data_IF_986486465250
#
_entry.id   IF_986486465250
#
_cell.length_a   1.000
_cell.length_b   1.000
_cell.length_c   1.000
_cell.angle_alpha   90.00
_cell.angle_beta   90.00
_cell.angle_gamma   90.00
#
_symmetry.space_group_name_H-M   'P 1'
#
loop_
_entity.id
_entity.type
_entity.pdbx_description
1 polymer ?
#
# COMPACT_ATOMS: atom_id res chain seq x y z
N UNK A 1 28.58 66.03 -33.03
CA UNK A 1 28.09 64.25 -33.33
C UNK A 1 27.88 63.25 -32.07
N UNK A 2 27.17 63.57 -30.95
CA UNK A 2 26.91 62.86 -29.97
C UNK A 2 25.56 62.96 -29.80
N UNK A 3 24.46 62.53 -30.50
CA UNK A 3 23.02 62.44 -30.28
C UNK A 3 21.60 61.77 -31.62
N UNK A 4 22.91 60.23 -32.09
CA UNK A 4 22.43 59.58 -32.60
C UNK A 4 22.54 58.40 -32.72
N UNK A 5 23.44 57.86 -31.42
CA UNK A 5 23.16 56.90 -30.97
C UNK A 5 22.39 55.93 -29.73
N UNK A 6 21.17 56.66 -29.42
CA UNK A 6 20.36 56.76 -28.29
C UNK A 6 19.42 56.19 -28.38
N UNK A 7 18.69 56.23 -29.72
CA UNK A 7 17.24 55.91 -30.49
C UNK A 7 17.09 54.51 -30.74
N UNK A 8 17.86 53.48 -30.88
CA UNK A 8 18.51 52.59 -31.44
C UNK A 8 18.36 51.31 -30.42
N UNK A 9 18.31 51.32 -29.20
CA UNK A 9 18.10 50.83 -28.10
C UNK A 9 16.73 50.27 -27.27
N UNK A 10 16.07 51.33 -27.23
CA UNK A 10 14.16 51.06 -26.89
C UNK A 10 13.33 50.63 -27.70
N UNK A 11 13.64 50.07 -28.90
CA UNK A 11 12.54 49.52 -29.77
C UNK A 11 12.36 47.58 -29.98
N UNK A 12 13.26 47.51 -29.10
CA UNK A 12 13.74 45.83 -29.33
C UNK A 12 13.14 45.09 -27.50
N UNK A 13 12.35 45.90 -26.86
CA UNK A 13 11.50 45.66 -25.82
C UNK A 13 9.78 45.20 -26.40
N UNK A 14 10.02 44.47 -27.33
CA UNK A 14 8.39 43.93 -27.77
C UNK A 14 8.24 43.16 -27.27
N UNK A 15 7.56 42.63 -26.66
CA UNK A 15 6.32 41.62 -26.34
C UNK A 15 7.32 40.02 -26.09
N UNK A 16 7.99 39.79 -24.68
CA UNK A 16 8.27 38.26 -24.89
C UNK A 16 7.33 37.97 -24.33
N UNK A 17 6.11 38.94 -23.66
CA UNK A 17 5.25 38.29 -22.92
C UNK A 17 3.23 37.84 -23.46
N UNK A 18 3.93 38.04 -25.20
CA UNK A 18 2.72 37.62 -25.82
C UNK A 18 2.80 36.52 -27.27
N UNK A 19 4.18 34.93 -26.93
CA UNK A 19 4.45 33.98 -27.29
C UNK A 19 2.81 33.02 -27.06
N UNK A 20 2.50 32.49 -27.93
CA UNK A 20 1.49 31.46 -27.38
C UNK A 20 1.97 30.54 -26.49
N UNK A 21 3.47 30.13 -26.25
CA UNK A 21 3.89 29.29 -25.42
C UNK A 21 4.17 29.76 -24.50
N UNK A 22 3.96 30.82 -24.09
CA UNK A 22 3.88 31.79 -22.61
C UNK A 22 2.58 31.49 -21.90
N UNK A 23 1.60 31.71 -22.73
CA UNK A 23 0.37 31.86 -22.59
C UNK A 23 -0.34 30.81 -22.28
N UNK A 24 -0.63 29.82 -22.89
CA UNK A 24 -0.56 28.06 -22.56
C UNK A 24 0.41 27.53 -21.26
N UNK A 25 1.32 27.77 -20.77
CA UNK A 25 1.95 27.37 -19.67
C UNK A 25 1.58 28.18 -18.36
N UNK A 26 1.25 29.67 -19.09
CA UNK A 26 0.81 30.38 -17.78
C UNK A 26 -0.85 30.11 -17.20
N UNK A 27 -1.46 29.70 -18.51
CA UNK A 27 -3.08 29.42 -18.33
C UNK A 27 -2.85 27.58 -17.63
N UNK A 28 -2.57 26.64 -17.99
CA UNK A 28 -2.21 25.26 -17.08
C UNK A 28 -1.85 25.96 -15.47
N UNK A 29 -1.24 26.40 -15.00
CA UNK A 29 -0.61 27.11 -13.97
C UNK A 29 -1.92 27.65 -13.35
N UNK A 30 -2.45 28.44 -13.46
CA UNK A 30 -3.59 28.85 -13.13
C UNK A 30 -5.00 27.91 -13.32
N UNK A 31 -5.07 27.14 -13.96
CA UNK A 31 -5.71 25.96 -14.08
C UNK A 31 -5.37 24.58 -12.92
N UNK A 32 -4.43 24.66 -12.65
CA UNK A 32 -4.01 24.09 -11.57
C UNK A 32 -3.82 24.61 -10.24
N UNK A 33 -4.32 25.85 -10.04
CA UNK A 33 -4.44 26.72 -8.99
C UNK A 33 -5.91 26.92 -8.72
N UNK A 34 -6.81 26.66 -9.46
CA UNK A 34 -8.43 26.66 -9.08
C UNK A 34 -8.81 25.60 -9.02
N UNK A 35 -8.50 24.49 -9.56
CA UNK A 35 -9.05 23.00 -9.81
C UNK A 35 -9.74 22.69 -8.04
N UNK A 36 -10.65 22.40 -7.98
CA UNK A 36 -11.33 21.96 -6.95
C UNK A 36 -10.64 21.09 -5.92
N UNK A 37 -9.95 21.32 -4.60
CA UNK A 37 -9.14 20.07 -3.97
C UNK A 37 -10.18 19.45 -2.56
N UNK A 38 -11.25 19.02 -3.41
CA UNK A 38 -12.09 17.88 -2.59
C UNK A 38 -11.64 17.50 -1.33
N UNK A 39 -10.06 16.68 -1.29
CA UNK A 39 -9.71 16.22 -0.12
C UNK A 39 -9.04 16.83 0.20
N UNK A 40 -8.77 17.99 0.70
CA UNK A 40 -7.83 18.89 1.31
C UNK A 40 -8.30 19.10 2.51
N UNK A 41 -7.11 19.06 3.56
CA UNK A 41 -7.47 18.95 5.06
C UNK A 41 -7.49 20.60 5.64
N UNK A 42 -8.49 20.45 6.49
CA UNK A 42 -8.56 22.07 6.85
C UNK A 42 -7.29 22.74 7.46
N UNK A 43 -7.02 23.70 7.23
CA UNK A 43 -5.48 24.30 8.05
C UNK A 43 -6.06 24.34 9.52
N UNK A 44 -4.80 23.60 10.35
CA UNK A 44 -4.72 23.46 11.70
C UNK A 44 -4.65 24.60 12.24
N UNK A 45 -5.87 25.71 12.25
CA UNK A 45 -5.85 26.91 13.41
C UNK A 45 -6.21 26.47 14.83
N UNK A 46 -5.14 27.36 15.57
CA UNK A 46 -5.31 27.34 16.92
C UNK A 46 -6.16 28.16 17.13
N UNK A 47 -7.44 28.28 17.66
CA UNK A 47 -7.39 27.10 19.00
C UNK A 47 -8.28 25.63 18.88
N UNK A 48 -8.17 24.89 19.14
CA UNK A 48 -8.35 23.29 18.21
C UNK A 48 -10.00 23.29 18.52
N UNK A 49 -10.66 22.80 17.69
CA UNK A 49 -12.23 22.81 17.91
C UNK A 49 -12.08 21.95 19.69
N UNK A 50 -13.40 22.33 19.86
CA UNK A 50 -13.66 21.40 21.76
C UNK A 50 -13.23 19.91 21.55
N UNK A 51 -12.35 19.18 21.66
CA UNK A 51 -11.96 18.25 21.63
C UNK A 51 -12.74 16.92 22.36
N UNK A 52 -13.51 17.57 23.24
CA UNK A 52 -14.56 16.39 23.16
C UNK A 52 -15.80 15.41 22.72
N UNK A 53 -15.94 16.40 21.38
CA UNK A 53 -16.15 15.75 20.40
C UNK A 53 -15.94 15.33 18.91
N UNK A 54 -14.28 15.12 19.10
CA UNK A 54 -13.62 14.22 18.45
C UNK A 54 -13.69 12.99 18.31
N UNK A 55 -13.63 12.30 17.17
CA UNK A 55 -13.06 10.89 17.19
C UNK A 55 -11.86 10.49 18.19
N UNK A 56 -11.62 9.39 18.29
CA UNK A 56 -10.16 9.16 19.18
C UNK A 56 -9.32 9.49 18.57
N UNK A 57 -9.39 9.04 16.94
CA UNK A 57 -8.49 8.91 15.90
C UNK A 57 -8.11 10.35 15.45
N UNK A 58 -8.96 11.18 15.52
CA UNK A 58 -8.52 12.63 15.18
C UNK A 58 -7.76 13.19 16.49
N UNK A 59 -7.82 12.95 17.62
CA UNK A 59 -7.76 13.67 19.32
C UNK A 59 -6.46 13.43 19.21
N UNK A 60 -5.96 11.59 18.81
CA UNK A 60 -4.94 11.42 18.29
C UNK A 60 -3.70 11.96 17.41
N UNK A 61 -4.35 11.98 16.37
CA UNK A 61 -3.49 12.64 14.79
C UNK A 61 -3.45 14.47 15.57
N UNK A 62 -4.46 14.63 15.88
CA UNK A 62 -3.98 16.14 16.24
C UNK A 62 -3.12 16.40 17.87
N UNK A 63 -2.73 15.50 18.04
CA UNK A 63 -1.73 15.59 19.33
C UNK A 63 -0.38 15.06 18.79
N UNK A 64 -0.53 14.02 18.01
CA UNK A 64 0.84 14.04 17.76
C UNK A 64 1.50 14.85 16.92
N UNK A 65 0.27 15.74 15.84
CA UNK A 65 1.39 16.73 15.33
C UNK A 65 1.20 18.16 16.03
N UNK A 66 0.89 18.40 17.60
CA UNK A 66 0.78 19.73 18.49
C UNK A 66 2.37 19.26 19.06
N UNK A 67 2.45 17.98 19.57
CA UNK A 67 3.87 17.30 19.62
C UNK A 67 5.09 17.43 19.00
N UNK A 68 4.45 17.12 17.25
CA UNK A 68 5.61 17.39 15.94
C UNK A 68 5.85 18.74 16.25
N UNK A 69 5.17 19.72 16.22
CA UNK A 69 5.19 20.89 15.98
C UNK A 69 5.96 21.36 17.20
N UNK A 70 6.08 21.08 18.54
CA UNK A 70 6.44 21.63 19.71
C UNK A 70 8.16 20.91 19.10
N UNK A 71 8.12 20.08 19.20
CA UNK A 71 9.67 19.45 19.26
C UNK A 71 10.67 20.31 18.05
N UNK A 72 10.04 20.76 16.62
CA UNK A 72 10.63 21.64 15.15
C UNK A 72 10.62 22.68 15.84
N UNK A 73 9.92 23.28 17.12
CA UNK A 73 10.22 24.71 17.85
C UNK A 73 11.60 24.46 18.47
N UNK A 74 11.90 23.52 19.17
CA UNK A 74 12.97 22.93 19.98
C UNK A 74 12.12 22.99 21.37
N UNK A 75 10.79 23.20 21.53
CA UNK A 75 9.86 22.99 22.94
C UNK A 75 9.48 21.47 23.24
N UNK A 76 10.20 21.30 24.40
CA UNK A 76 9.44 19.89 25.02
C UNK A 76 7.43 20.03 24.89
N UNK A 77 6.89 18.75 24.18
CA UNK A 77 5.62 19.01 24.42
C UNK A 77 4.90 18.37 26.08
N UNK A 78 3.73 19.80 26.31
CA UNK A 78 3.32 20.20 27.14
C UNK A 78 2.50 18.19 28.13
N UNK A 79 2.52 18.79 29.40
CA UNK A 79 2.12 17.75 30.35
C UNK A 79 0.28 17.08 30.02
N UNK A 80 -0.43 17.99 29.20
CA UNK A 80 -1.40 18.23 28.96
C UNK A 80 -1.91 17.82 27.52
N UNK A 81 -0.73 18.07 27.08
CA UNK A 81 -0.72 17.29 25.72
C UNK A 81 -0.84 15.55 26.06
N UNK A 82 0.66 15.25 26.33
CA UNK A 82 0.90 13.99 26.69
C UNK A 82 -0.55 13.45 27.32
N UNK A 83 -1.11 13.78 28.17
CA UNK A 83 -2.37 12.99 28.75
C UNK A 83 -3.51 12.92 27.83
N UNK A 84 -3.76 13.89 27.40
CA UNK A 84 -5.13 13.90 25.79
C UNK A 84 -4.54 12.76 24.62
N UNK A 85 -3.31 12.65 24.58
CA UNK A 85 -2.15 11.45 23.87
C UNK A 85 -2.98 10.39 24.20
N UNK A 86 -2.68 10.31 25.73
CA UNK A 86 -3.14 8.99 26.44
C UNK A 86 -4.02 8.43 26.45
N UNK A 87 -5.37 9.36 26.73
CA UNK A 87 -6.66 9.11 26.61
C UNK A 87 -6.96 8.80 25.60
N UNK A 88 -6.75 9.55 24.27
CA UNK A 88 -7.16 9.02 22.84
C UNK A 88 -6.68 7.87 22.54
N UNK A 89 -5.39 7.36 22.93
CA UNK A 89 -4.77 6.11 22.92
C UNK A 89 -5.55 5.40 23.63
N UNK A 90 -6.15 5.43 24.47
CA UNK A 90 -6.82 4.65 25.62
C UNK A 90 -7.91 4.58 24.83
N UNK A 91 -8.93 5.15 24.19
CA UNK A 91 -10.25 5.09 23.50
C UNK A 91 -10.29 4.67 22.35
N UNK A 92 -9.13 4.84 21.71
CA UNK A 92 -8.78 3.77 20.25
C UNK A 92 -8.81 2.60 20.42
N UNK A 93 -8.04 2.27 21.58
CA UNK A 93 -7.54 0.65 21.62
C UNK A 93 -9.13 -0.25 22.49
N UNK A 94 -10.33 0.69 23.32
CA UNK A 94 -11.15 -0.01 23.54
C UNK A 94 -12.13 0.04 22.35
N UNK A 95 -12.36 1.01 21.62
CA UNK A 95 -12.81 1.12 20.34
C UNK A 95 -12.33 0.11 19.48
N UNK A 96 -11.73 -0.32 19.17
CA UNK A 96 -10.83 -1.45 18.31
C UNK A 96 -11.33 -2.87 18.85
N UNK A 97 -11.00 -2.75 20.46
CA UNK A 97 -11.74 -4.35 21.45
C UNK A 97 -13.14 -4.43 21.40
N UNK A 98 -14.20 -3.48 20.50
CA UNK A 98 -15.61 -3.79 21.05
C UNK A 98 -15.73 -4.85 19.44
N UNK A 99 -16.62 -5.45 20.33
CA UNK A 99 -17.03 -7.28 20.04
C UNK A 99 -17.71 -7.15 18.48
N UNK A 100 -18.59 -6.15 18.50
CA UNK A 100 -19.26 -6.31 17.16
C UNK A 100 -19.06 -5.09 16.63
N UNK A 101 -18.33 -4.25 16.74
CA UNK A 101 -17.52 -2.51 16.29
C UNK A 101 -16.18 -2.85 15.71
N UNK A 102 -15.73 -3.24 16.17
CA UNK A 102 -14.28 -3.27 16.81
C UNK A 102 -13.10 -3.87 15.39
N UNK A 103 -12.21 -3.37 15.48
CA UNK A 103 -11.07 -4.12 14.56
C UNK A 103 -10.73 -5.32 14.66
N UNK A 104 -11.54 -6.47 14.19
CA UNK A 104 -11.52 -7.74 13.83
C UNK A 104 -9.50 -8.37 13.85
N UNK A 105 -9.01 -7.39 13.15
CA UNK A 105 -7.27 -8.03 12.87
C UNK A 105 -6.79 -7.57 14.22
N UNK A 106 -6.87 -6.27 15.35
CA UNK A 106 -6.42 -6.08 16.04
C UNK A 106 -6.82 -7.28 17.28
N UNK A 107 -8.26 -7.03 17.15
CA UNK A 107 -8.90 -8.48 18.49
C UNK A 107 -8.13 -9.90 18.20
N UNK A 108 -7.88 -10.12 17.08
CA UNK A 108 -7.26 -11.21 16.45
C UNK A 108 -5.75 -11.31 17.24
N UNK A 109 -4.83 -10.54 16.91
CA UNK A 109 -3.55 -10.22 17.53
C UNK A 109 -3.89 -10.24 18.83
N UNK A 110 -4.20 -9.06 19.78
CA UNK A 110 -4.37 -9.44 21.23
C UNK A 110 -4.61 -10.41 21.43
N UNK A 111 -5.70 -11.75 21.09
CA UNK A 111 -5.87 -12.97 21.28
C UNK A 111 -5.01 -14.21 20.90
N UNK A 112 -4.10 -13.59 20.16
CA UNK A 112 -2.86 -14.64 19.61
C UNK A 112 -1.74 -14.08 20.99
N UNK A 113 -1.33 -13.39 21.57
CA UNK A 113 -0.82 -12.22 22.47
C UNK A 113 -0.88 -12.79 23.92
N UNK A 114 -2.48 -13.28 24.16
CA UNK A 114 -3.09 -13.45 25.39
C UNK A 114 -2.98 -15.24 25.46
N UNK A 115 -3.02 -16.12 24.09
CA UNK A 115 -3.83 -17.43 24.66
C UNK A 115 -2.71 -18.00 23.54
N UNK A 116 -1.75 -18.95 24.56
CA UNK A 116 -0.95 -19.87 23.97
C UNK A 116 -1.74 -20.91 22.80
N UNK A 117 -2.30 -21.72 23.27
CA UNK A 117 -2.77 -22.32 22.00
C UNK A 117 -3.33 -21.72 20.56
N UNK A 118 -3.20 -20.50 20.85
CA UNK A 118 -3.92 -19.44 19.42
C UNK A 118 -2.33 -19.40 18.98
N UNK A 119 -1.39 -18.78 20.02
CA UNK A 119 -0.13 -18.33 19.29
C UNK A 119 0.84 -19.61 19.18
N UNK A 120 0.56 -20.87 18.85
CA UNK A 120 0.84 -22.09 18.86
C UNK A 120 0.37 -22.51 17.26
N UNK A 121 -1.11 -22.64 17.34
CA UNK A 121 -1.68 -22.25 15.93
C UNK A 121 -0.72 -21.57 15.16
N UNK A 122 -0.87 -20.24 15.32
CA UNK A 122 -0.90 -19.39 14.37
C UNK A 122 0.68 -19.56 13.55
N UNK A 123 1.86 -19.74 14.64
CA UNK A 123 3.22 -20.72 14.13
C UNK A 123 2.98 -21.42 13.71
N UNK A 124 1.63 -22.34 13.57
CA UNK A 124 2.24 -23.59 12.72
C UNK A 124 1.46 -23.96 11.45
N UNK A 125 0.38 -23.07 11.75
CA UNK A 125 -0.20 -22.35 10.66
C UNK A 125 0.33 -21.63 9.48
N UNK A 126 1.65 -21.11 9.93
CA UNK A 126 2.67 -20.56 8.82
C UNK A 126 3.50 -21.24 7.81
N UNK A 127 3.88 -22.46 8.31
CA UNK A 127 4.28 -23.61 7.46
C UNK A 127 3.39 -24.72 7.15
N UNK A 128 2.25 -24.55 7.66
CA UNK A 128 1.34 -25.65 6.95
C UNK A 128 1.49 -26.52 5.62
N UNK A 129 1.30 -25.05 4.91
CA UNK A 129 1.11 -25.63 3.51
C UNK A 129 2.23 -26.06 2.84
N UNK A 130 3.46 -25.61 3.27
CA UNK A 130 5.09 -26.47 3.23
C UNK A 130 5.14 -28.11 4.05
N UNK A 131 4.61 -28.17 5.24
CA UNK A 131 4.48 -29.11 5.67
C UNK A 131 3.27 -30.38 5.18
N UNK A 132 2.33 -29.59 4.59
CA UNK A 132 1.32 -30.48 3.47
C UNK A 132 2.06 -31.12 2.52
N UNK A 133 2.62 -29.90 1.41
CA UNK A 133 3.31 -30.76 0.19
C UNK A 133 4.36 -31.36 0.63
N UNK A 134 5.42 -31.51 1.84
CA UNK A 134 5.66 -32.81 2.09
C UNK A 134 5.78 -33.86 2.62
N UNK A 135 4.54 -34.15 3.26
CA UNK A 135 3.86 -35.12 4.06
C UNK A 135 3.50 -36.03 2.74
N UNK A 136 2.40 -35.09 1.44
CA UNK A 136 1.97 -35.58 0.63
C UNK A 136 3.16 -36.34 -0.25
N UNK A 137 4.47 -35.71 -0.32
CA UNK A 137 5.40 -36.05 -1.12
C UNK A 137 5.59 -37.59 -1.08
N UNK A 138 6.09 -37.38 0.39
CA UNK A 138 6.31 -38.76 1.34
C UNK A 138 4.97 -40.09 0.61
N UNK A 139 3.97 -39.56 0.98
CA UNK A 139 2.96 -40.49 1.00
C UNK A 139 2.47 -40.89 -0.87
N UNK A 140 2.85 -39.93 -1.64
CA UNK A 140 2.99 -40.29 -3.11
C UNK A 140 3.79 -41.52 -3.30
N UNK A 141 4.78 -41.44 -2.96
CA UNK A 141 6.23 -42.31 -2.93
C UNK A 141 6.11 -43.93 -2.73
N UNK A 142 4.95 -43.52 -2.10
CA UNK A 142 4.52 -45.46 -1.58
C UNK A 142 3.06 -45.62 -1.84
N UNK A 143 2.01 -44.38 -1.66
CA UNK A 143 0.55 -44.87 -1.96
C UNK A 143 0.48 -44.48 -3.40
N UNK A 144 0.82 -43.82 -4.30
CA UNK A 144 0.44 -43.39 -5.84
C UNK A 144 -0.59 -44.13 -6.35
N UNK A 145 -1.95 -43.80 -6.92
CA UNK A 145 -2.57 -44.76 -7.31
C UNK A 145 -2.28 -45.55 -8.30
N UNK A 146 -0.91 -45.18 -9.41
CA UNK A 146 -0.11 -46.39 -10.09
C UNK A 146 0.92 -47.09 -9.71
N UNK A 147 1.31 -46.77 -8.46
CA UNK A 147 1.67 -47.92 -7.41
C UNK A 147 0.98 -49.07 -7.15
N UNK A 148 -0.12 -48.21 -6.46
CA UNK A 148 -1.07 -49.52 -6.09
C UNK A 148 -1.84 -50.72 -6.97
N UNK A 149 -1.99 -50.21 -7.93
CA UNK A 149 -2.30 -50.77 -9.23
C UNK A 149 -1.29 -51.93 -9.29
N UNK A 150 -0.10 -51.93 -9.22
CA UNK A 150 0.78 -53.32 -9.21
C UNK A 150 1.12 -54.15 -7.59
N UNK A 151 0.29 -53.35 -6.79
CA UNK A 151 0.09 -54.81 -6.04
C UNK A 151 -1.22 -55.64 -5.85
N UNK A 152 -1.21 -56.62 -5.67
CA UNK A 152 -2.19 -57.63 -5.57
C UNK A 152 -3.38 -57.37 -4.97
N UNK A 153 -4.50 -57.35 -5.35
CA UNK A 153 -6.04 -56.97 -4.55
C UNK A 153 -5.76 -57.62 -3.15
N UNK A 154 -5.91 -56.70 -2.28
CA UNK A 154 -6.42 -57.43 -0.64
C UNK A 154 -6.07 -56.15 0.10
N UNK A 155 -5.79 -56.67 1.61
CA UNK A 155 -6.03 -55.77 2.99
C UNK A 155 -4.66 -54.68 2.75
N UNK A 156 -3.33 -54.74 2.28
CA UNK A 156 -2.36 -54.37 1.96
C UNK A 156 -2.37 -52.97 0.70
N UNK A 157 -3.03 -53.27 -0.36
CA UNK A 157 -3.63 -52.56 -1.36
C UNK A 157 -4.69 -51.64 -0.76
N UNK A 158 -5.51 -51.56 -0.46
CA UNK A 158 -6.71 -50.75 0.35
C UNK A 158 -6.10 -50.07 1.40
N UNK A 159 -5.38 -50.57 2.17
CA UNK A 159 -4.82 -49.51 3.47
C UNK A 159 -3.83 -48.61 2.53
N UNK A 160 -3.10 -49.09 1.84
CA UNK A 160 -2.81 -48.21 0.79
C UNK A 160 -3.26 -46.55 0.40
N UNK A 161 -4.30 -47.31 0.10
CA UNK A 161 -5.68 -46.12 -0.97
C UNK A 161 -5.90 -45.31 0.33
N UNK A 162 -6.77 -46.06 1.21
CA UNK A 162 -6.50 -45.08 2.66
C UNK A 162 -5.75 -43.97 3.08
N UNK A 163 -4.36 -44.31 2.68
CA UNK A 163 -3.07 -43.22 3.58
C UNK A 163 -3.22 -42.78 2.63
N UNK A 164 -2.99 -42.70 1.23
CA UNK A 164 -3.45 -41.74 0.06
C UNK A 164 -4.73 -40.77 0.27
N UNK A 165 -6.07 -41.58 0.85
CA UNK A 165 -7.24 -40.43 0.54
C UNK A 165 -6.93 -39.56 1.65
N UNK A 166 -6.37 -40.09 3.34
CA UNK A 166 -6.29 -39.42 4.22
C UNK A 166 -5.34 -37.93 3.73
N UNK A 167 -4.28 -38.31 3.06
CA UNK A 167 -3.38 -37.17 3.07
C UNK A 167 -3.88 -36.05 1.60
N UNK A 168 -4.74 -36.99 0.74
CA UNK A 168 -5.53 -35.86 0.37
C UNK A 168 -6.73 -35.07 0.98
N UNK A 169 -7.04 -35.78 1.76
CA UNK A 169 -8.06 -35.08 2.48
C UNK A 169 -7.98 -34.40 3.93
N UNK A 170 -6.73 -34.28 4.09
CA UNK A 170 -5.46 -33.58 5.09
C UNK A 170 -6.04 -34.04 6.58
N UNK A 171 -6.73 -35.04 6.70
CA UNK A 171 -6.42 -36.00 8.48
C UNK A 171 -5.55 -36.46 8.48
N UNK A 172 -5.08 -35.28 9.47
CA UNK A 172 -3.76 -35.70 10.21
C UNK A 172 -3.14 -37.22 11.05
N UNK A 173 -4.36 -37.24 11.68
CA UNK A 173 -3.98 -38.02 12.71
C UNK A 173 -4.54 -39.20 11.97
N UNK A 174 -5.62 -39.49 11.50
CA UNK A 174 -6.20 -41.09 10.66
C UNK A 174 -4.69 -41.24 9.79
N UNK A 175 -4.04 -40.67 9.04
CA UNK A 175 -2.90 -41.24 8.24
C UNK A 175 -1.89 -41.57 9.19
N UNK A 176 -1.29 -40.85 10.27
CA UNK A 176 -0.58 -40.82 11.07
C UNK A 176 -1.29 -42.94 11.76
N UNK A 177 -2.38 -42.80 12.41
CA UNK A 177 -2.85 -43.88 12.74
C UNK A 177 -2.59 -45.41 11.57
N UNK A 178 -3.00 -44.90 10.23
CA UNK A 178 -2.85 -45.90 9.40
C UNK A 178 -1.57 -46.28 8.85
N UNK A 179 -0.74 -45.28 8.55
CA UNK A 179 0.31 -45.64 8.43
C UNK A 179 1.14 -46.71 9.49
N UNK A 180 0.58 -46.34 11.23
CA UNK A 180 1.20 -47.66 12.19
C UNK A 180 0.39 -48.83 12.10
N UNK A 181 -0.55 -48.70 11.18
CA UNK A 181 -1.29 -50.21 10.96
C UNK A 181 -0.74 -51.08 9.99
N UNK A 182 -0.06 -50.16 8.71
CA UNK A 182 0.25 -50.53 7.92
C UNK A 182 1.71 -51.30 7.84
N UNK A 183 2.58 -50.33 9.09
CA UNK A 183 3.76 -51.22 9.48
C UNK A 183 3.81 -52.32 10.22
N UNK A 184 2.26 -52.62 11.05
CA UNK A 184 2.20 -53.81 11.65
C UNK A 184 1.43 -54.90 10.78
N UNK A 185 1.50 -54.94 9.45
CA UNK A 185 0.73 -55.97 8.69
C UNK A 185 1.93 -57.12 8.28
N UNK A 186 2.14 -58.36 8.65
CA UNK A 186 3.22 -58.72 8.37
C UNK A 186 3.70 -59.02 7.00
N UNK A 187 2.84 -58.81 6.18
CA UNK A 187 3.23 -58.58 4.23
C UNK A 187 4.02 -57.18 4.35
N UNK A 188 3.99 -56.04 5.09
CA UNK A 188 5.14 -55.13 5.57
C UNK A 188 5.99 -55.38 6.57
N UNK A 189 6.10 -56.23 7.23
CA UNK A 189 7.21 -56.16 8.34
C UNK A 189 8.11 -57.06 8.00
N UNK A 190 7.93 -58.16 7.40
CA UNK A 190 8.37 -59.50 6.95
C UNK A 190 9.46 -58.88 5.07
N UNK A 191 8.68 -58.06 4.59
CA UNK A 191 8.24 -58.04 2.90
C UNK A 191 9.06 -56.90 2.95
N UNK A 192 8.54 -55.84 2.15
CA UNK A 192 9.50 -54.60 1.54
C UNK A 192 10.07 -53.69 2.26
N UNK A 193 11.37 -53.89 2.34
CA UNK A 193 12.33 -53.00 3.55
C UNK A 193 12.63 -51.69 3.08
N UNK A 194 11.99 -51.34 0.97
CA UNK A 194 11.69 -49.99 1.08
C UNK A 194 10.27 -49.46 1.62
N UNK A 195 9.38 -49.88 1.55
CA UNK A 195 7.55 -49.11 2.52
C UNK A 195 8.19 -48.86 3.69
N UNK A 196 8.45 -50.01 4.13
CA UNK A 196 8.85 -49.89 5.52
C UNK A 196 9.48 -48.94 6.07
N UNK A 197 10.85 -48.77 4.93
CA UNK A 197 11.66 -47.26 5.69
C UNK A 197 10.81 -45.83 5.17
N UNK A 198 9.96 -45.94 4.30
CA UNK A 198 9.34 -44.62 3.87
C UNK A 198 7.98 -44.51 4.94
N UNK A 199 7.39 -45.29 5.52
CA UNK A 199 6.10 -45.34 6.14
C UNK A 199 7.01 -44.92 7.49
N UNK A 200 8.11 -45.69 8.11
CA UNK A 200 9.13 -45.20 9.12
C UNK A 200 8.66 -43.99 8.93
N UNK A 201 9.79 -42.70 8.00
CA UNK A 201 10.34 -41.81 7.52
C UNK A 201 8.74 -40.98 8.05
N UNK A 202 7.71 -41.21 7.16
CA UNK A 202 6.72 -40.38 7.31
C UNK A 202 6.37 -40.52 8.60
N UNK A 203 6.10 -41.49 9.58
CA UNK A 203 5.76 -41.58 10.99
C UNK A 203 6.67 -40.38 11.65
N UNK A 204 8.01 -40.83 11.64
CA UNK A 204 8.97 -39.86 12.32
C UNK A 204 9.17 -37.79 11.87
N UNK A 205 8.21 -38.15 10.76
CA UNK A 205 8.44 -36.31 9.84
C UNK A 205 8.23 -35.89 10.77
N UNK A 206 8.84 -34.64 11.16
CA UNK A 206 8.86 -33.03 12.14
C UNK A 206 7.23 -32.78 11.58
N UNK A 207 7.03 -32.73 9.96
CA UNK A 207 5.53 -31.85 9.16
C UNK A 207 4.86 -32.33 9.63
N UNK A 208 4.19 -34.01 9.40
CA UNK A 208 3.24 -34.63 10.19
C UNK A 208 2.59 -34.51 11.30
N UNK A 209 4.07 -34.21 12.63
CA UNK A 209 3.86 -34.29 13.60
C UNK A 209 2.87 -33.18 13.80
N UNK A 210 3.29 -32.11 13.17
CA UNK A 210 2.92 -30.23 13.70
C UNK A 210 1.57 -30.52 12.52
N UNK A 211 1.49 -30.81 11.67
CA UNK A 211 0.16 -31.05 11.21
C UNK A 211 -0.91 -31.89 11.88
N UNK A 212 -0.64 -32.93 12.45
CA UNK A 212 -1.08 -33.62 13.49
C UNK A 212 -1.55 -32.47 14.88
N UNK A 213 -0.95 -31.76 15.09
CA UNK A 213 -0.85 -30.75 16.45
C UNK A 213 -1.87 -29.85 15.84
N UNK A 214 -1.10 -29.16 14.62
CA UNK A 214 -2.45 -28.29 13.90
C UNK A 214 -3.81 -28.95 14.28
N UNK A 215 -4.31 -30.33 13.73
CA UNK A 215 -5.36 -30.44 13.75
C UNK A 215 -6.31 -30.48 14.61
N UNK A 216 -5.25 -31.37 15.92
CA UNK A 216 -6.15 -30.96 17.37
C UNK A 216 -6.17 -29.75 17.63
N UNK A 217 -5.47 -28.41 17.83
CA UNK A 217 -5.65 -27.35 18.25
C UNK A 217 -6.95 -26.90 17.19
N UNK A 218 -7.11 -27.45 16.26
CA UNK A 218 -8.23 -26.19 15.46
C UNK A 218 -9.93 -26.41 15.76
N UNK A 219 -9.81 -27.24 16.77
CA UNK A 219 -10.89 -27.83 17.49
C UNK A 219 -11.10 -26.38 19.05
N UNK A 220 -10.13 -26.36 19.53
CA UNK A 220 -9.91 -25.39 20.38
C UNK A 220 -10.84 -24.20 20.22
N UNK A 221 -11.55 -23.81 21.53
CA UNK A 221 -12.48 -22.60 21.36
C UNK A 221 -11.99 -20.98 20.96
N UNK A 222 -10.53 -21.06 21.29
CA UNK A 222 -10.22 -19.64 21.49
C UNK A 222 -8.93 -19.70 19.54
N UNK A 223 -8.76 -21.17 19.41
CA UNK A 223 -8.78 -21.23 18.01
C UNK A 223 -9.88 -20.66 17.18
N UNK A 224 -10.78 -20.88 17.25
CA UNK A 224 -12.29 -20.73 16.34
C UNK A 224 -11.88 -19.30 16.55
N UNK A 225 -12.27 -19.21 17.39
CA UNK A 225 -12.33 -17.30 17.64
C UNK A 225 -11.28 -16.67 16.77
N UNK A 226 -9.49 -17.01 16.98
CA UNK A 226 -9.00 -16.62 16.48
C UNK A 226 -9.35 -16.70 14.53
N UNK A 227 -10.06 -17.82 14.08
CA UNK A 227 -10.02 -17.78 12.69
C UNK A 227 -11.57 -17.24 12.45
N UNK A 228 -12.25 -16.74 12.71
CA UNK A 228 -13.84 -16.03 12.74
C UNK A 228 -13.53 -14.81 13.08
N UNK A 229 -12.57 -14.45 13.79
CA UNK A 229 -11.59 -12.93 14.17
C UNK A 229 -11.00 -12.33 12.41
N UNK A 230 -9.84 -13.70 12.20
CA UNK A 230 -9.38 -13.11 10.69
C UNK A 230 -10.68 -13.20 9.33
N UNK A 231 -11.49 -14.07 9.55
CA UNK A 231 -12.28 -14.04 8.37
C UNK A 231 -13.12 -12.96 8.47
N UNK A 232 -13.70 -12.72 9.07
CA UNK A 232 -14.46 -11.24 9.50
C UNK A 232 -13.37 -10.09 8.55
N UNK A 233 -12.18 -9.65 8.98
CA UNK A 233 -11.14 -9.44 8.68
C UNK A 233 -10.67 -9.09 7.06
N UNK A 234 -11.42 -10.05 5.99
CA UNK A 234 -11.88 -9.91 4.94
C UNK A 234 -11.05 -11.71 4.45
N UNK A 235 -11.38 -11.79 3.18
CA UNK A 235 -10.91 -13.32 2.13
C UNK A 235 -9.56 -13.68 2.43
N UNK A 236 -9.55 -14.83 2.85
CA UNK A 236 -7.85 -15.53 3.30
C UNK A 236 -7.48 -15.11 1.75
N UNK A 237 -5.94 -14.81 2.34
CA UNK A 237 -4.96 -15.19 1.08
C UNK A 237 -5.34 -16.19 0.28
N UNK A 238 -5.17 -16.29 -1.21
CA UNK A 238 -5.23 -17.33 -2.21
C UNK A 238 -6.68 -18.15 -2.07
N UNK A 239 -8.05 -17.33 -1.13
CA UNK A 239 -9.30 -17.77 -1.54
C UNK A 239 -10.09 -17.60 -2.64
N UNK A 240 -10.97 -18.06 -3.62
CA UNK A 240 -12.09 -17.86 -4.09
C UNK A 240 -12.59 -16.04 -4.26
N UNK A 241 -12.65 -15.57 -2.66
CA UNK A 241 -12.90 -14.53 -2.61
C UNK A 241 -12.31 -13.69 -2.75
N UNK A 242 -10.76 -13.66 -2.09
CA UNK A 242 -9.14 -13.03 -2.01
C UNK A 242 -9.15 -12.89 -3.57
N UNK A 243 -9.45 -13.71 -4.53
CA UNK A 243 -8.88 -13.50 -5.83
C UNK A 243 -10.07 -12.67 -6.35
N UNK A 244 -11.93 -12.88 -6.21
CA UNK A 244 -12.60 -11.60 -7.02
C UNK A 244 -12.17 -10.62 -6.01
N UNK A 245 -12.32 -10.37 -4.93
CA UNK A 245 -11.77 -8.74 -4.17
C UNK A 245 -11.10 -8.14 -5.37
N UNK A 246 -9.54 -8.70 -5.30
CA UNK A 246 -8.17 -8.67 -5.94
C UNK A 246 -8.74 -8.37 -7.72
N UNK A 247 -9.61 -8.81 -8.06
CA UNK A 247 -9.94 -8.91 -9.75
C UNK A 247 -10.71 -7.24 -9.32
N UNK A 248 -12.07 -6.87 -8.20
CA UNK A 248 -12.54 -5.84 -8.40
C UNK A 248 -11.37 -4.85 -8.19
N UNK A 249 -10.73 -4.66 -7.53
CA UNK A 249 -9.68 -4.05 -7.01
C UNK A 249 -9.39 -3.39 -8.38
N UNK A 250 -8.52 -4.45 -8.74
CA UNK A 250 -7.39 -4.20 -9.91
C UNK A 250 -8.95 -3.36 -11.01
N UNK A 251 -9.78 -3.47 -11.11
CA UNK A 251 -11.07 -3.47 -12.29
C UNK A 251 -11.25 -1.69 -12.37
N UNK A 252 -11.56 -0.92 -10.50
CA UNK A 252 -11.26 -0.39 -10.03
C UNK A 252 -10.31 0.57 -10.59
N UNK A 253 -9.44 0.18 -10.13
CA UNK A 253 -7.68 0.96 -10.64
C UNK A 253 -7.69 1.05 -12.33
N UNK A 254 -7.73 0.63 -13.17
CA UNK A 254 -8.19 0.91 -14.43
C UNK A 254 -9.35 1.83 -14.79
N UNK A 255 -10.70 1.53 -14.27
CA UNK A 255 -11.35 2.68 -13.90
C UNK A 255 -10.97 3.77 -13.59
N UNK A 256 -10.07 4.26 -12.66
CA UNK A 256 -9.49 5.63 -12.42
C UNK A 256 -8.75 5.92 -13.33
N UNK A 257 -7.78 4.99 -13.53
CA UNK A 257 -6.96 5.17 -14.89
C UNK A 257 -6.96 6.11 -15.81
N UNK A 258 -7.97 5.46 -16.33
CA UNK A 258 -9.04 6.01 -17.51
C UNK A 258 -9.44 7.16 -17.60
N UNK A 259 -10.68 7.40 -16.39
CA UNK A 259 -11.19 8.46 -15.84
C UNK A 259 -9.51 9.82 -15.90
N UNK A 260 -8.73 9.53 -15.27
CA UNK A 260 -7.91 10.19 -15.06
C UNK A 260 -7.05 11.19 -16.61
N UNK A 261 -6.51 9.69 -17.39
CA UNK A 261 -5.94 9.91 -18.85
C UNK A 261 -7.59 10.80 -19.59
N UNK A 262 -8.57 10.39 -19.47
CA UNK A 262 -9.62 11.51 -20.17
C UNK A 262 -9.90 12.82 -19.34
N UNK A 263 -9.51 13.04 -18.18
CA UNK A 263 -9.39 14.46 -17.45
C UNK A 263 -8.41 15.33 -18.29
N UNK A 264 -7.23 14.74 -18.58
CA UNK A 264 -5.68 15.38 -18.98
C UNK A 264 -5.94 15.31 -20.70
N UNK A 265 -6.97 14.64 -21.53
CA UNK A 265 -7.20 14.81 -22.46
C UNK A 265 -8.27 15.78 -22.73
N UNK A 266 -8.84 16.36 -21.96
CA UNK A 266 -9.83 17.57 -22.22
C UNK A 266 -8.89 18.39 -21.78
N UNK A 267 -7.81 18.40 -20.98
CA UNK A 267 -6.67 19.54 -20.93
C UNK A 267 -6.07 19.52 -21.34
N UNK A 268 -5.73 18.89 -22.29
CA UNK A 268 -4.60 18.91 -23.60
C UNK A 268 -5.16 19.68 -24.77
N UNK A 269 -6.58 19.33 -24.72
CA UNK A 269 -7.20 20.09 -26.17
C UNK A 269 -7.61 21.66 -25.76
N UNK A 270 -8.17 21.71 -24.47
CA UNK A 270 -8.01 23.36 -24.19
C UNK A 270 -6.74 23.98 -24.48
N UNK A 271 -5.54 23.65 -24.20
CA UNK A 271 -3.91 24.10 -24.15
C UNK A 271 -3.65 24.46 -25.43
N UNK A 272 -4.33 23.69 -26.07
CA UNK A 272 -4.15 23.37 -27.53
C UNK A 272 -4.75 24.23 -28.37
N UNK A 273 -5.60 24.38 -28.24
CA UNK A 273 -6.86 25.46 -28.32
C UNK A 273 -6.42 27.04 -28.37
N UNK A 274 -5.54 27.06 -27.55
CA UNK A 274 -4.89 28.31 -26.93
C UNK A 274 -3.21 29.06 -27.57
N UNK A 275 -2.95 27.86 -28.07
CA UNK A 275 -1.75 27.35 -29.03
C UNK A 275 -2.02 27.98 -29.94
N UNK A 276 -3.53 28.15 -30.60
CA UNK A 276 -4.05 28.28 -31.93
C UNK A 276 -4.37 27.02 -32.75
N UNK A 277 -4.70 25.85 -32.05
CA UNK A 277 -4.99 24.91 -32.81
C UNK A 277 -4.44 23.81 -32.99
N UNK A 278 -2.72 24.30 -32.46
CA UNK A 278 -1.34 23.36 -33.27
C UNK A 278 -1.00 22.58 -31.91
N UNK A 279 -1.34 20.86 -32.46
CA UNK A 279 -0.89 19.98 -31.42
C UNK A 279 0.27 19.90 -30.78
N UNK A 280 0.73 20.97 -29.71
CA UNK A 280 1.76 21.49 -29.23
C UNK A 280 1.31 20.55 -27.82
N UNK A 281 0.77 19.87 -27.24
CA UNK A 281 0.09 19.16 -26.17
C UNK A 281 -0.34 17.51 -26.44
N UNK A 282 0.11 16.93 -25.82
CA UNK A 282 -0.64 15.30 -25.98
C UNK A 282 -0.44 14.60 -24.58
N UNK A 283 -1.36 13.44 -24.38
CA UNK A 283 -1.56 12.64 -22.82
C UNK A 283 -0.54 11.49 -23.56
N UNK A 284 0.28 11.00 -23.10
CA UNK A 284 0.89 9.30 -22.83
C UNK A 284 0.58 8.68 -21.36
N UNK A 285 -0.23 7.53 -21.79
CA UNK A 285 -0.67 6.42 -20.43
C UNK A 285 0.87 5.65 -20.25
N UNK A 286 0.70 5.04 -18.98
CA UNK A 286 1.88 3.80 -18.91
C UNK A 286 3.29 3.84 -19.33
N UNK A 287 3.36 5.41 -18.93
CA UNK A 287 5.07 5.75 -19.34
C UNK A 287 5.90 4.92 -18.37
N UNK A 288 6.75 4.31 -18.99
CA UNK A 288 8.17 3.72 -18.32
C UNK A 288 9.59 4.46 -18.34
N UNK A 289 9.72 4.49 -17.24
CA UNK A 289 11.35 4.86 -17.13
C UNK A 289 12.19 3.97 -17.68
N UNK A 290 13.26 4.36 -18.26
CA UNK A 290 14.15 4.14 -19.44
C UNK A 290 15.41 3.42 -18.59
N UNK A 291 15.93 2.20 -18.53
CA UNK A 291 16.91 2.01 -18.16
C UNK A 291 18.09 2.93 -18.29
N UNK A 292 18.60 3.66 -19.13
CA UNK A 292 19.60 4.63 -19.37
C UNK A 292 19.66 5.94 -19.13
N UNK A 293 18.52 6.42 -17.52
CA UNK A 293 18.92 6.96 -16.73
C UNK A 293 19.94 6.71 -15.90
N UNK A 294 21.08 7.41 -15.63
CA UNK A 294 22.06 6.96 -14.68
C UNK A 294 22.02 7.41 -13.15
N UNK A 295 21.04 5.90 -12.26
CA UNK A 295 20.57 6.53 -11.15
C UNK A 295 20.12 4.72 -10.58
N UNK A 296 19.92 4.82 -9.41
CA UNK A 296 20.12 4.08 -8.63
C UNK A 296 18.36 4.02 -8.53
N UNK A 297 17.67 2.32 -8.75
CA UNK A 297 16.42 2.34 -8.84
C UNK A 297 15.42 1.94 -7.37
N UNK A 298 16.18 1.32 -6.72
CA UNK A 298 15.46 0.78 -5.10
C UNK A 298 14.42 1.40 -4.97
N UNK A 299 13.42 0.64 -4.97
CA UNK A 299 12.48 1.22 -4.79
C UNK A 299 11.62 2.47 -5.14
N UNK A 300 11.93 3.01 -6.54
CA UNK A 300 11.53 4.18 -7.14
C UNK A 300 10.66 3.89 -8.00
N UNK A 301 9.40 4.61 -8.31
CA UNK A 301 8.55 4.81 -9.24
C UNK A 301 9.34 4.51 -10.53
N UNK A 302 9.04 3.31 -11.70
CA UNK A 302 9.09 3.20 -12.30
C UNK A 302 7.86 3.02 -13.70
N UNK A 303 7.05 3.55 -13.84
CA UNK A 303 5.97 3.72 -14.43
C UNK A 303 5.14 4.79 -14.04
N UNK A 304 4.79 5.99 -14.77
CA UNK A 304 3.52 6.75 -14.42
C UNK A 304 2.47 6.88 -15.10
N UNK A 305 1.44 6.84 -14.46
CA UNK A 305 -0.25 6.26 -14.98
C UNK A 305 -0.35 6.94 -16.08
N UNK A 306 -0.55 8.26 -16.23
CA UNK A 306 -1.00 9.45 -17.20
C UNK A 306 0.26 10.81 -17.05
N UNK A 307 0.51 10.97 -18.24
CA UNK A 307 1.39 12.82 -18.77
C UNK A 307 1.18 12.98 -19.34
N UNK A 308 1.06 14.45 -18.89
CA UNK A 308 0.76 15.41 -19.93
C UNK A 308 2.40 15.77 -20.42
N UNK A 309 2.35 15.93 -21.56
CA UNK A 309 3.77 16.39 -22.81
C UNK A 309 3.26 17.27 -23.58
N UNK A 310 4.47 18.50 -23.32
CA UNK A 310 4.57 19.64 -24.41
C UNK A 310 5.30 19.21 -25.42
N UNK A 311 5.16 19.36 -26.80
CA UNK A 311 5.95 19.65 -27.91
C UNK A 311 7.42 20.77 -27.75
N UNK A 312 8.69 20.02 -27.88
CA UNK A 312 9.72 21.06 -27.30
C UNK A 312 10.33 21.92 -28.37
N UNK A 313 10.76 21.39 -29.31
CA UNK A 313 11.49 20.98 -30.86
C UNK A 313 11.24 20.27 -31.92
N UNK A 314 10.72 19.96 -32.81
CA UNK A 314 11.34 19.27 -34.26
C UNK A 314 12.71 19.07 -34.53
N UNK A 315 13.18 17.85 -34.28
CA UNK A 315 14.02 17.68 -34.96
C UNK A 315 14.45 16.57 -35.60
N UNK A 316 14.55 17.01 -37.03
CA UNK A 316 14.38 16.07 -37.53
C UNK A 316 13.46 15.64 -38.04
N UNK A 317 13.13 14.43 -38.36
CA UNK A 317 11.78 13.65 -38.53
C UNK A 317 11.48 12.85 -37.28
N UNK A 318 11.61 13.64 -35.67
CA UNK A 318 11.20 12.94 -34.49
C UNK A 318 11.28 14.21 -33.75
N UNK A 319 9.82 14.31 -32.99
CA UNK A 319 9.39 15.22 -32.54
C UNK A 319 10.26 14.78 -30.80
N UNK A 320 10.86 15.74 -29.89
CA UNK A 320 10.93 15.93 -28.91
C UNK A 320 9.89 16.57 -27.61
N UNK A 321 9.68 15.89 -26.94
CA UNK A 321 8.60 16.65 -25.94
C UNK A 321 9.42 16.72 -24.36
N UNK A 322 8.68 18.27 -23.65
CA UNK A 322 8.77 18.03 -22.47
C UNK A 322 7.75 17.76 -21.87
N UNK A 323 8.16 17.15 -20.42
CA UNK A 323 7.10 16.74 -19.22
C UNK A 323 6.77 17.82 -18.60
N UNK A 324 4.75 18.30 -18.51
CA UNK A 324 4.98 19.45 -18.11
C UNK A 324 3.79 18.87 -16.92
N UNK A 325 3.13 17.77 -16.45
CA UNK A 325 2.35 17.18 -15.32
C UNK A 325 2.34 15.58 -15.45
N UNK A 326 2.77 15.18 -14.45
CA UNK A 326 2.99 13.74 -14.21
C UNK A 326 1.93 13.61 -13.34
N UNK A 327 0.49 12.67 -13.54
CA UNK A 327 -0.66 12.44 -13.00
C UNK A 327 -0.65 10.64 -12.41
N UNK A 328 -1.14 10.49 -11.58
CA UNK A 328 -0.95 9.07 -10.60
C UNK A 328 -2.32 8.94 -10.31
N UNK A 329 -3.20 7.55 -10.91
CA UNK A 329 -4.14 7.12 -10.27
C UNK A 329 -4.73 6.70 -9.13
N UNK A 330 -5.47 6.81 -8.48
CA UNK A 330 -5.26 6.44 -6.87
C UNK A 330 -6.89 6.08 -6.72
N UNK A 331 -7.23 4.52 -6.19
CA UNK A 331 -8.62 4.23 -5.81
C UNK A 331 -9.18 5.24 -4.25
N UNK A 332 -7.78 5.57 -3.82
CA UNK A 332 -8.50 6.11 -2.50
C UNK A 332 -7.35 6.96 -1.76
N UNK A 333 -7.80 7.63 -1.01
CA UNK A 333 -6.40 8.43 -0.06
C UNK A 333 -5.07 7.99 0.60
N UNK A 334 -5.41 7.08 1.20
CA UNK A 334 -4.44 5.78 1.99
C UNK A 334 -4.17 5.41 0.73
N UNK A 335 -3.97 5.18 -0.09
CA UNK A 335 -3.65 4.67 -1.39
C UNK A 335 -2.35 5.53 -1.97
N UNK A 336 -2.91 7.03 -2.24
CA UNK A 336 -1.93 7.80 -2.54
C UNK A 336 -0.69 8.29 -1.76
N UNK A 337 -1.30 8.60 0.01
CA UNK A 337 -0.44 8.71 1.19
C UNK A 337 0.45 6.91 1.08
N UNK A 338 0.31 6.37 0.74
CA UNK A 338 1.68 5.30 1.19
C UNK A 338 2.44 4.88 -0.48
N UNK A 339 1.95 5.66 -1.47
CA UNK A 339 2.67 5.81 -2.81
C UNK A 339 3.61 7.06 -2.63
N UNK A 340 3.52 8.01 -2.16
CA UNK A 340 4.01 9.50 -2.26
C UNK A 340 5.77 9.08 -1.87
N UNK A 341 6.22 8.21 -0.90
CA UNK A 341 7.17 8.11 -0.97
C UNK A 341 7.76 7.60 -2.34
N UNK A 342 7.52 6.90 -2.74
CA UNK A 342 7.43 5.89 -4.14
C UNK A 342 7.74 6.65 -5.08
N UNK A 343 6.74 7.71 -5.08
CA UNK A 343 6.96 9.03 -6.41
C UNK A 343 7.84 9.96 -6.26
N UNK A 344 8.13 10.00 -4.98
CA UNK A 344 9.58 11.15 -5.06
C UNK A 344 10.79 10.47 -5.43
N UNK A 345 10.86 9.05 -5.11
CA UNK A 345 12.14 8.73 -5.44
C UNK A 345 12.43 8.14 -7.01
N UNK A 346 11.28 8.23 -7.57
CA UNK A 346 10.46 8.34 -8.94
C UNK A 346 10.79 9.54 -9.57
N UNK A 347 10.75 10.86 -8.66
CA UNK A 347 11.37 12.51 -9.42
C UNK A 347 12.85 12.14 -9.29
N UNK A 348 13.13 12.07 -8.30
CA UNK A 348 14.96 11.65 -8.12
C UNK A 348 14.79 11.19 -8.95
N UNK A 349 15.50 9.82 -9.52
CA UNK A 349 15.52 8.89 -10.22
C UNK A 349 15.26 9.69 -11.75
N UNK A 350 14.48 10.21 -11.94
CA UNK A 350 14.45 11.18 -13.55
C UNK A 350 14.87 12.33 -13.40
N UNK A 351 15.46 13.01 -12.36
CA UNK A 351 16.59 14.50 -12.00
C UNK A 351 17.79 13.83 -12.24
N UNK A 352 17.98 12.63 -12.51
CA UNK A 352 19.29 12.41 -12.74
C UNK A 352 19.32 12.26 -14.32
N UNK A 353 18.81 12.92 -15.25
CA UNK A 353 18.95 12.60 -16.68
C UNK A 353 20.05 13.71 -17.00
N UNK A 354 20.73 13.48 -17.73
CA UNK A 354 21.48 14.35 -18.71
C UNK A 354 21.11 15.39 -18.87
N UNK A 355 21.61 17.05 -19.26
CA UNK A 355 20.58 17.97 -19.06
C UNK A 355 20.97 17.77 -21.04
N UNK A 356 21.62 17.56 -21.93
CA UNK A 356 21.68 17.23 -23.26
C UNK A 356 21.21 16.06 -23.95
N UNK A 357 20.80 15.22 -23.19
CA UNK A 357 20.29 14.28 -23.67
C UNK A 357 18.90 14.13 -24.22
N UNK A 358 18.40 12.98 -25.05
CA UNK A 358 16.94 13.26 -25.39
C UNK A 358 16.72 11.50 -24.84
N UNK A 359 15.88 10.94 -24.23
CA UNK A 359 15.25 9.58 -23.55
C UNK A 359 14.65 8.73 -23.74
N UNK A 360 14.32 7.82 -24.75
CA UNK A 360 13.00 7.17 -25.06
C UNK A 360 12.50 6.24 -24.09
N UNK A 361 11.07 7.02 -24.31
CA UNK A 361 10.14 6.28 -22.82
C UNK A 361 9.22 5.59 -23.66
N UNK A 362 9.02 3.98 -23.08
CA UNK A 362 7.80 3.18 -23.78
C UNK A 362 6.35 3.66 -22.59
N UNK A 363 5.73 4.05 -23.95
CA UNK A 363 4.31 4.25 -23.71
C UNK A 363 3.11 3.43 -24.30
N UNK A 364 2.08 3.27 -23.41
CA UNK A 364 0.96 2.50 -24.11
C UNK A 364 0.43 3.41 -25.60
N UNK A 365 0.82 4.32 -25.48
CA UNK A 365 0.61 4.88 -27.72
C UNK A 365 1.97 4.93 -28.22
N UNK A 366 2.98 4.05 -27.73
CA UNK A 366 4.17 4.00 -28.60
C UNK A 366 5.61 4.70 -27.78
N UNK A 367 6.66 4.97 -28.80
CA UNK A 367 7.64 5.66 -28.29
C UNK A 367 7.36 7.07 -27.76
N UNK A 368 8.31 7.95 -27.13
CA UNK A 368 8.13 9.18 -27.11
C UNK A 368 9.44 9.59 -26.37
N UNK A 369 10.22 10.51 -27.01
CA UNK A 369 11.19 10.98 -27.09
C UNK A 369 11.42 12.31 -25.90
N UNK A 370 11.69 12.12 -24.79
CA UNK A 370 12.07 13.30 -23.60
C UNK A 370 13.50 13.59 -23.21
N UNK A 371 13.33 15.02 -23.73
CA UNK A 371 14.25 16.01 -23.40
C UNK A 371 14.77 15.47 -21.70
N UNK A 372 15.98 15.60 -21.73
CA UNK A 372 16.67 15.73 -20.35
C UNK A 372 16.63 16.40 -19.36
N UNK A 373 16.81 17.74 -20.03
CA UNK A 373 16.55 19.19 -19.31
C UNK A 373 15.30 19.54 -18.70
N UNK A 374 14.29 18.57 -19.77
CA UNK A 374 13.05 18.93 -18.96
C UNK A 374 12.46 17.58 -17.43
N UNK A 375 13.33 16.79 -18.19
CA UNK A 375 13.25 15.65 -16.86
C UNK A 375 13.62 16.34 -15.06
N UNK A 376 15.08 16.55 -15.53
CA UNK A 376 15.99 17.51 -14.62
C UNK A 376 15.46 18.52 -13.57
N UNK A 377 14.02 19.52 -14.26
CA UNK A 377 13.53 20.24 -13.94
C UNK A 377 12.33 20.04 -13.07
N UNK A 378 12.02 18.41 -12.69
CA UNK A 378 10.82 17.98 -12.28
C UNK A 378 11.62 18.49 -10.77
N UNK A 379 10.34 18.51 -10.01
CA UNK A 379 10.55 18.62 -8.70
C UNK A 379 10.63 17.69 -7.65
N UNK A 380 12.14 17.76 -6.70
CA UNK A 380 12.43 16.95 -6.07
C UNK A 380 12.19 17.00 -4.71
N UNK A 381 11.57 18.11 -4.14
CA UNK A 381 11.00 18.26 -3.34
C UNK A 381 9.54 18.50 -2.57
N UNK A 382 8.76 18.22 -1.64
CA UNK A 382 7.82 18.25 -1.35
C UNK A 382 7.07 19.75 -1.57
N UNK A 383 7.79 20.50 -0.99
CA UNK A 383 6.98 21.86 -1.28
C UNK A 383 6.70 22.60 -2.56
N UNK A 384 7.41 22.15 -3.76
CA UNK A 384 7.35 22.23 -5.52
C UNK A 384 6.20 21.08 -6.25
N UNK A 385 5.95 20.41 -5.61
CA UNK A 385 5.50 18.88 -6.22
C UNK A 385 4.20 19.44 -6.89
N UNK A 386 3.13 20.42 -6.64
CA UNK A 386 1.69 20.67 -6.82
C UNK A 386 1.97 21.56 -8.37
N UNK A 387 3.11 21.84 -8.91
CA UNK A 387 3.54 22.58 -9.58
C UNK A 387 3.37 21.84 -11.09
N UNK A 388 3.78 20.19 -10.81
CA UNK A 388 4.48 19.33 -11.61
C UNK A 388 3.64 17.61 -11.55
N UNK A 389 3.13 17.56 -10.13
CA UNK A 389 2.73 16.43 -9.96
C UNK A 389 0.99 16.37 -9.66
N UNK A 390 0.39 15.56 -10.18
CA UNK A 390 -1.85 15.11 -9.03
C UNK A 390 -1.83 13.98 -9.09
N UNK A 391 -2.05 13.51 -8.24
CA UNK A 391 -2.76 12.51 -7.79
C UNK A 391 -4.70 12.76 -8.12
N UNK A 392 -4.92 11.98 -9.02
CA UNK A 392 -6.32 11.59 -9.27
C UNK A 392 -7.16 10.88 -8.58
N UNK A 393 -8.11 11.16 -8.08
CA UNK A 393 -8.96 9.98 -7.35
C UNK A 393 -10.21 10.02 -7.72
N UNK A 394 -11.51 9.22 -7.49
CA UNK A 394 -12.73 9.35 -8.01
C UNK A 394 -13.62 8.85 -6.47
N UNK A 395 -12.86 8.75 -5.50
CA UNK A 395 -13.28 8.40 -3.88
C UNK A 395 -14.48 9.64 -3.78
N UNK A 396 -15.15 9.24 -3.10
CA UNK A 396 -16.23 10.39 -2.88
C UNK A 396 -15.43 11.05 -1.48
N UNK A 397 -15.92 12.37 -1.33
CA UNK A 397 -15.36 13.47 -0.79
C UNK A 397 -15.92 12.89 1.01
N UNK A 398 -15.08 12.76 1.61
CA UNK A 398 -15.12 12.35 3.07
C UNK A 398 -15.43 13.22 3.80
N UNK A 399 -17.36 13.32 4.47
CA UNK A 399 -17.77 14.49 5.27
C UNK A 399 -16.38 14.63 6.54
N UNK A 400 -16.28 13.46 6.87
CA UNK A 400 -15.41 14.11 8.29
C UNK A 400 -13.60 13.44 7.61
N UNK A 401 -12.85 14.75 7.26
CA UNK A 401 -11.80 14.15 6.93
C UNK A 401 -11.00 12.94 8.10
N UNK A 402 -10.37 12.08 7.81
CA UNK A 402 -9.46 10.92 8.45
C UNK A 402 -8.18 11.80 8.65
N UNK A 403 -7.79 12.40 9.71
CA UNK A 403 -6.51 12.96 9.93
C UNK A 403 -5.34 11.95 10.47
N UNK A 404 -5.77 10.77 11.25
CA UNK A 404 -4.71 9.29 11.25
C UNK A 404 -4.91 8.31 10.22
N UNK A 405 -3.72 8.40 9.59
CA UNK A 405 -3.49 7.29 8.45
C UNK A 405 -3.67 5.73 9.19
N UNK A 406 -4.36 4.90 8.17
CA UNK A 406 -4.55 3.17 8.76
C UNK A 406 -3.46 2.99 8.84
N UNK A 407 -2.20 3.66 8.36
CA UNK A 407 -0.90 2.75 8.92
C UNK A 407 -0.50 3.04 10.25
N UNK A 408 -0.51 4.38 10.72
CA UNK A 408 -0.25 5.14 11.80
C UNK A 408 -1.15 4.56 12.59
N UNK A 409 -2.47 3.97 12.76
CA UNK A 409 -3.01 3.86 13.47
C UNK A 409 -2.97 2.11 14.11
N UNK A 410 -2.91 1.82 12.66
CA UNK A 410 -2.33 0.26 13.19
C UNK A 410 -1.05 0.15 13.96
N UNK A 411 0.08 0.82 13.02
CA UNK A 411 1.64 1.33 14.24
C UNK A 411 1.32 1.59 15.67
N UNK A 412 -0.04 2.42 16.04
CA UNK A 412 -0.38 2.77 17.36
C UNK A 412 -1.09 1.79 18.68
N UNK A 413 -1.76 0.79 17.55
CA UNK A 413 -2.41 -0.82 17.79
C UNK A 413 -1.65 -1.46 18.18
N UNK A 414 -0.77 -1.69 17.65
CA UNK A 414 0.52 -2.59 17.90
C UNK A 414 1.80 -2.55 18.91
N UNK A 415 1.52 -1.29 18.97
CA UNK A 415 2.79 -1.26 20.13
C UNK A 415 2.39 -1.88 21.68
N UNK A 416 3.52 -2.45 21.86
CA UNK A 416 3.65 -3.34 23.07
C UNK A 416 2.82 -3.27 24.24
N UNK A 417 2.87 -1.94 24.69
CA UNK A 417 2.31 -1.52 25.52
C UNK A 417 0.35 -1.29 25.47
N UNK A 418 0.53 -1.16 23.85
CA UNK A 418 -0.98 -1.19 23.56
C UNK A 418 -1.55 -2.38 23.20
N UNK A 419 -0.41 -3.66 23.11
CA UNK A 419 -1.11 -4.85 23.35
C UNK A 419 -1.71 -5.08 24.79
N UNK A 420 -0.51 -5.13 25.50
CA UNK A 420 -0.80 -5.38 26.77
C UNK A 420 -2.01 -4.41 27.91
N UNK A 421 -2.39 -3.58 27.72
CA UNK A 421 -3.36 -2.87 27.82
C UNK A 421 -4.95 -2.91 26.94
N UNK A 422 -4.88 -3.65 25.45
CA UNK A 422 -5.61 -4.60 25.65
C UNK A 422 -6.13 -5.52 26.11
N UNK A 423 -5.13 -6.56 26.09
CA UNK A 423 -4.93 -7.88 26.92
C UNK A 423 -5.75 -7.71 28.28
N UNK A 424 -5.26 -6.62 29.34
CA UNK A 424 -5.69 -6.10 30.45
C UNK A 424 -7.32 -5.77 30.48
N UNK A 425 -7.50 -5.13 29.12
CA UNK A 425 -8.96 -4.72 29.16
C UNK A 425 -9.89 -5.64 28.67
N UNK A 426 -9.42 -7.01 27.83
CA UNK A 426 -10.41 -8.02 27.84
C UNK A 426 -10.29 -9.42 29.09
N UNK A 427 -9.54 -9.14 30.37
CA UNK A 427 -9.53 -10.04 31.55
C UNK A 427 -10.44 -8.57 32.86
N UNK A 428 -10.44 -7.96 32.85
CA UNK A 428 -10.68 -6.28 33.86
C UNK A 428 -11.07 -5.11 32.84
N UNK A 429 -12.59 -4.68 33.08
CA UNK A 429 -13.22 -3.42 33.11
C UNK A 429 -12.59 -2.21 33.44
N UNK A 430 -11.46 -2.50 34.72
CA UNK A 430 -11.01 -0.70 34.68
C UNK A 430 -9.33 -1.49 34.78
N UNK A 431 -9.19 -0.85 34.07
CA UNK A 431 -7.15 -0.99 33.46
C UNK A 431 -7.14 0.56 33.50
N UNK A 432 -5.43 0.83 34.40
CA UNK A 432 -5.07 2.07 34.24
C UNK A 432 -4.35 2.07 33.17
N UNK A 433 -4.66 3.49 32.22
CA UNK A 433 -4.22 4.10 31.24
C UNK A 433 -2.83 4.31 31.38
N UNK A 434 -2.06 4.49 32.46
CA UNK A 434 -0.33 4.80 33.12
C UNK A 434 0.17 3.69 32.28
N UNK A 435 0.47 2.47 31.81
CA UNK A 435 1.47 2.12 30.52
C UNK A 435 1.45 2.49 29.40
N UNK A 436 0.25 3.33 29.04
CA UNK A 436 0.55 3.97 27.42
C UNK A 436 1.50 5.16 27.47
N UNK A 437 1.85 5.73 29.01
CA UNK A 437 2.71 6.33 28.32
C UNK A 437 3.88 6.15 27.58
N UNK A 438 4.31 5.01 27.64
CA UNK A 438 5.85 3.94 26.89
C UNK A 438 5.52 4.97 25.33
N UNK A 439 4.35 4.56 25.03
CA UNK A 439 4.18 4.83 24.00
C UNK A 439 4.13 6.30 23.06
N UNK A 440 4.18 7.27 24.17
CA UNK A 440 4.28 8.42 24.38
C UNK A 440 5.68 8.89 24.03
N UNK A 441 6.67 8.35 24.96
CA UNK A 441 7.97 8.57 25.01
C UNK A 441 8.70 8.03 23.69
N UNK A 442 8.10 6.72 23.61
CA UNK A 442 8.53 6.24 22.00
C UNK A 442 8.31 6.84 21.14
N UNK A 443 7.51 7.44 20.88
CA UNK A 443 6.76 8.34 19.62
C UNK A 443 7.79 9.35 19.30
N UNK A 444 8.33 10.33 20.69
CA UNK A 444 9.09 11.24 20.40
C UNK A 444 10.64 11.35 20.56
N UNK A 445 11.28 9.94 20.95
CA UNK A 445 12.57 9.37 20.92
C UNK A 445 13.06 8.58 19.99
N UNK A 446 11.84 7.69 19.56
CA UNK A 446 12.82 6.70 18.49
C UNK A 446 12.46 6.80 17.09
N UNK A 447 13.13 6.87 16.29
CA UNK A 447 12.94 6.93 14.76
C UNK A 447 12.26 5.72 14.37
N UNK A 448 11.41 5.26 15.24
CA UNK A 448 11.33 3.73 14.48
C UNK A 448 9.42 4.66 14.24
N UNK A 449 9.47 5.37 15.38
CA UNK A 449 8.02 6.17 14.88
C UNK A 449 8.41 7.29 14.20
N UNK A 450 9.14 7.42 13.67
CA UNK A 450 9.16 8.89 12.90
C UNK A 450 8.22 9.17 12.09
N UNK A 451 7.76 7.89 11.11
CA UNK A 451 6.55 8.54 9.83
C UNK A 451 4.89 8.24 10.61
N UNK A 452 4.90 7.61 12.12
CA UNK A 452 3.38 8.37 12.84
C UNK A 452 3.94 9.82 13.21
N UNK A 453 5.02 10.18 13.52
CA UNK A 453 5.29 11.16 14.32
C UNK A 453 4.86 12.23 12.68
N UNK A 454 5.08 12.19 11.74
CA UNK A 454 5.46 12.79 10.51
C UNK A 454 4.24 12.42 9.41
N UNK A 455 3.17 11.93 10.15
CA UNK A 455 2.14 11.35 9.07
C UNK A 455 1.24 12.56 8.72
N UNK A 456 1.09 13.52 9.63
CA UNK A 456 0.27 14.64 9.65
C UNK A 456 0.77 15.31 7.89
N UNK A 457 1.72 16.58 7.93
CA UNK A 457 2.06 17.23 7.20
C UNK A 457 2.45 16.03 5.81
N UNK A 458 2.62 14.80 5.76
CA UNK A 458 2.56 13.81 4.75
C UNK A 458 1.39 13.60 4.08
N UNK A 459 0.05 13.70 4.88
CA UNK A 459 -1.16 13.17 4.82
C UNK A 459 -1.66 14.57 3.72
N UNK A 460 -1.61 15.65 4.62
CA UNK A 460 -1.82 17.05 3.98
C UNK A 460 -1.29 17.00 3.20
N UNK A 461 -0.25 17.08 2.82
CA UNK A 461 0.82 17.47 1.24
C UNK A 461 0.17 15.83 0.28
N UNK A 462 -0.12 14.75 0.76
CA UNK A 462 -0.53 14.23 -0.55
C UNK A 462 -1.97 14.84 -0.77
N UNK A 463 -3.39 15.64 0.12
CA UNK A 463 -4.35 15.61 -0.22
C UNK A 463 -4.27 17.01 -0.69
N UNK A 464 -3.27 17.81 -0.52
CA UNK A 464 -3.24 19.07 -1.74
C UNK A 464 -2.90 19.00 -3.11
N UNK A 465 -2.09 17.60 -3.33
CA UNK A 465 -1.97 17.00 -4.89
C UNK A 465 -3.35 16.41 -5.23
N UNK A 466 -4.22 16.08 -4.39
CA UNK A 466 -5.16 15.39 -4.89
C UNK A 466 -6.56 16.03 -5.60
N UNK A 467 -6.42 15.76 -6.62
CA UNK A 467 -8.17 16.48 -7.62
C UNK A 467 -9.12 15.20 -7.66
N UNK A 468 -10.18 15.49 -7.89
CA UNK A 468 -10.81 14.60 -8.58
C UNK A 468 -11.37 14.25 -10.00
N UNK A 469 -11.09 13.62 -10.70
CA UNK A 469 -10.86 13.28 -12.80
C UNK A 469 -12.29 14.70 -12.94
N UNK A 470 -13.23 14.88 -12.72
CA UNK A 470 -14.26 15.60 -13.32
C UNK A 470 -13.90 17.37 -12.83
N UNK A 471 -13.38 17.31 -11.33
CA UNK A 471 -13.28 18.28 -11.35
C UNK A 471 -12.07 19.00 -12.24
N UNK A 472 -10.94 18.70 -12.72
CA UNK A 472 -9.89 18.94 -13.75
C UNK A 472 -10.92 18.88 -15.30
N UNK A 473 -11.85 18.05 -15.35
CA UNK A 473 -12.65 18.44 -16.83
C UNK A 473 -13.22 19.68 -16.56
N UNK A 474 -14.01 20.16 -15.54
CA UNK A 474 -15.07 21.38 -15.44
C UNK A 474 -13.95 22.32 -15.39
N UNK A 475 -12.89 22.20 -14.52
CA UNK A 475 -12.00 23.70 -14.65
C UNK A 475 -11.11 23.65 -15.83
N UNK A 476 -10.65 22.68 -17.02
CA UNK A 476 -10.68 22.95 -18.33
C UNK A 476 -11.21 23.44 -19.15
N UNK A 477 -12.74 23.15 -18.87
CA UNK A 477 -14.20 23.58 -19.59
C UNK A 477 -14.29 25.10 -19.29
N UNK A 478 -13.75 25.69 -18.29
CA UNK A 478 -14.14 27.24 -17.84
C UNK A 478 -13.46 28.14 -18.63
N UNK A 479 -12.46 27.81 -18.69
CA UNK A 479 -11.02 28.46 -19.55
C UNK A 479 -11.40 28.48 -20.63
#
# INVERSE_FOLDING_TARGET
MAAKLRVDCLMNSVDRSNSPSLKSSALLDQMLRVVARRYSLPALAAPLLPVQDASPATALALSIELARQAIVRGEVPDTGLKLRFIEALASMIRDAMREDSGDSGFQAMVLRHRVATVREYASLSAHADQDRRLVRSIVDAVAHPAKQQRIPPGGQREALAQLHDFAASATWSALGDKAQCLLAMPAVADGDSSLKYDLDRLLVSPALGRLRRLEVLASDRHVLRYQSLWDRNGPRMGSPGAIAQGSISKQRGVAVEASAIHALDVLARRLNAEEGGVTAYRVVSSMRVPASIPATRDRAKSEWDAVLLRRAKMAGEKSEWDVRLLVEAKASVDAATSDLPRLLRGLRLLAHAEEDAVYTFKTRQGAVHLRGSSLRKLPTDEASLATAVLYCCDAPAEMTSRLLSAASRMQLLTAPASIEFACALAQNEHVSTQGLQIVWLELLESTRWGAVLNQYPMLRRVRELMVHPEDLVVTAKLF
#
